data_IF_580380395770
#
_entry.id   IF_580380395770
#
_cell.length_a   1.000
_cell.length_b   1.000
_cell.length_c   1.000
_cell.angle_alpha   90.00
_cell.angle_beta   90.00
_cell.angle_gamma   90.00
#
_symmetry.space_group_name_H-M   'P 1'
#
loop_
_entity.id
_entity.type
_entity.pdbx_description
1 polymer ?
#
# COMPACT_ATOMS: atom_id res chain seq x y z
N UNK A 1 16.07 -7.71 31.91
CA UNK A 1 17.06 -7.17 32.35
C UNK A 1 17.71 -7.85 31.29
N UNK A 2 18.23 -6.81 29.94
CA UNK A 2 19.13 -6.89 29.22
C UNK A 2 20.51 -6.36 29.59
N UNK A 3 21.37 -7.16 29.71
CA UNK A 3 23.15 -6.78 29.67
C UNK A 3 23.39 -5.38 29.24
N UNK A 4 23.73 -4.65 29.63
CA UNK A 4 25.16 -3.06 29.09
C UNK A 4 26.24 -3.91 28.96
N UNK A 5 26.30 -3.32 27.08
CA UNK A 5 27.66 -3.38 26.35
C UNK A 5 28.40 -1.97 26.18
N UNK A 6 29.50 -2.03 27.00
CA UNK A 6 30.06 -0.42 26.98
C UNK A 6 30.31 0.03 25.36
N UNK A 7 29.80 0.62 24.90
CA UNK A 7 30.10 0.67 23.33
C UNK A 7 31.13 2.02 23.29
N UNK A 8 31.37 2.74 24.70
CA UNK A 8 32.01 3.92 24.55
C UNK A 8 33.80 3.76 24.61
N UNK A 9 34.16 2.69 24.35
CA UNK A 9 35.54 2.26 24.65
C UNK A 9 36.23 2.29 23.38
N UNK A 10 35.49 1.52 22.76
CA UNK A 10 35.88 0.79 21.24
C UNK A 10 36.02 2.02 20.39
N UNK A 11 35.10 2.81 20.33
CA UNK A 11 35.09 4.40 19.45
C UNK A 11 36.36 5.18 19.17
N UNK A 12 37.30 5.42 20.70
CA UNK A 12 38.33 6.18 21.05
C UNK A 12 39.39 5.48 20.32
N UNK A 13 40.09 4.31 20.28
CA UNK A 13 40.60 3.83 19.88
C UNK A 13 40.67 3.83 18.34
N UNK A 14 39.34 3.49 17.81
CA UNK A 14 39.50 3.41 16.15
C UNK A 14 39.88 4.95 15.56
N UNK A 15 39.12 5.55 16.11
CA UNK A 15 39.58 7.31 15.95
C UNK A 15 40.96 7.31 15.96
N UNK A 16 41.76 7.31 16.69
CA UNK A 16 43.49 7.70 16.83
C UNK A 16 43.95 6.66 15.75
N UNK A 17 43.84 5.77 15.35
CA UNK A 17 44.50 4.57 14.43
C UNK A 17 44.26 5.31 12.63
N UNK A 18 43.19 6.18 12.65
CA UNK A 18 42.97 6.38 10.93
C UNK A 18 43.98 7.84 10.82
N UNK A 19 43.69 8.31 11.59
CA UNK A 19 44.24 9.92 11.87
C UNK A 19 45.63 9.60 11.16
N UNK A 20 46.44 8.59 11.66
CA UNK A 20 47.61 8.46 11.59
C UNK A 20 48.57 7.48 10.11
N UNK A 21 47.41 6.73 9.81
CA UNK A 21 47.40 6.74 8.51
C UNK A 21 47.07 6.87 7.34
N UNK A 22 46.53 8.06 7.12
CA UNK A 22 46.25 9.40 6.41
C UNK A 22 47.24 10.14 5.83
N UNK A 23 48.13 10.23 6.74
CA UNK A 23 48.79 10.83 6.66
C UNK A 23 50.55 10.33 5.65
N UNK A 24 50.35 9.19 4.93
CA UNK A 24 51.03 8.89 4.38
C UNK A 24 51.23 8.37 3.07
N UNK A 25 49.94 8.66 2.77
CA UNK A 25 49.31 8.42 1.45
C UNK A 25 49.28 9.90 0.60
N UNK A 26 49.32 9.57 -1.18
CA UNK A 26 49.40 10.87 -1.64
C UNK A 26 48.39 11.26 -2.10
N UNK A 27 47.81 12.49 -1.87
CA UNK A 27 46.53 13.00 -2.12
C UNK A 27 45.78 12.46 -3.29
N UNK A 28 46.28 12.16 -4.34
CA UNK A 28 45.25 11.08 -5.20
C UNK A 28 44.63 10.06 -4.84
N UNK A 29 45.53 9.30 -3.94
CA UNK A 29 45.40 8.26 -3.31
C UNK A 29 43.87 8.52 -2.01
N UNK A 30 43.80 8.95 -1.19
CA UNK A 30 43.04 9.67 -0.38
C UNK A 30 41.50 9.85 -1.02
N UNK A 31 41.66 10.49 -1.92
CA UNK A 31 40.63 11.33 -2.59
C UNK A 31 39.67 9.95 -3.68
N UNK A 32 40.37 8.80 -4.07
CA UNK A 32 40.22 7.51 -4.45
C UNK A 32 38.94 6.54 -3.34
N UNK A 33 39.51 7.05 -2.73
CA UNK A 33 39.41 5.99 -1.19
C UNK A 33 37.63 6.58 -0.85
N UNK A 34 37.59 7.58 -0.68
CA UNK A 34 36.78 8.48 -0.31
C UNK A 34 35.64 8.51 -1.14
N UNK A 35 35.90 8.66 -2.57
CA UNK A 35 34.62 8.38 -3.62
C UNK A 35 33.88 7.69 -3.40
N UNK A 36 34.96 6.05 -3.62
CA UNK A 36 34.49 4.92 -3.83
C UNK A 36 34.09 4.55 -2.05
N UNK A 37 33.78 5.08 -0.91
CA UNK A 37 33.55 4.63 0.50
C UNK A 37 31.46 5.74 -0.01
N UNK A 38 32.08 6.96 -0.07
CA UNK A 38 30.76 7.24 -1.11
C UNK A 38 29.61 6.76 -1.80
N UNK A 39 30.16 6.14 -2.91
CA UNK A 39 29.44 5.04 -4.20
C UNK A 39 28.51 3.92 -3.47
N UNK A 40 29.85 3.06 -2.56
CA UNK A 40 29.11 1.87 -1.83
C UNK A 40 28.38 2.32 -0.50
N UNK A 41 28.43 3.59 0.36
CA UNK A 41 27.29 3.82 1.33
C UNK A 41 25.74 4.29 0.34
N UNK A 42 26.05 4.81 -0.70
CA UNK A 42 24.19 5.15 -1.20
C UNK A 42 23.68 3.77 -1.60
N UNK A 43 24.88 2.63 -2.16
CA UNK A 43 24.15 1.31 -2.77
C UNK A 43 23.84 0.71 -1.76
N UNK A 44 24.43 0.70 -0.58
CA UNK A 44 24.21 -0.19 0.94
C UNK A 44 22.57 0.61 1.25
N UNK A 45 22.54 1.78 1.48
CA UNK A 45 21.23 2.51 1.63
C UNK A 45 20.51 2.41 0.65
N UNK A 46 20.43 2.35 -0.59
CA UNK A 46 19.14 2.09 -1.41
C UNK A 46 19.17 0.21 -1.45
N UNK A 47 19.82 -0.09 -1.39
CA UNK A 47 19.70 -1.55 -0.50
C UNK A 47 18.76 -2.12 0.34
N UNK A 48 18.94 -1.09 1.38
CA UNK A 48 18.43 -0.87 2.40
C UNK A 48 17.34 -0.78 2.25
N UNK A 49 16.87 -0.02 1.98
CA UNK A 49 15.58 0.63 1.77
C UNK A 49 14.65 -0.06 0.56
N UNK A 50 15.19 -0.86 -0.33
CA UNK A 50 15.18 -2.11 -1.21
C UNK A 50 14.56 -3.26 -0.31
N UNK A 51 15.62 -3.84 0.36
CA UNK A 51 15.33 -4.95 1.27
C UNK A 51 14.75 -4.73 2.31
N UNK A 52 14.36 -3.43 3.33
CA UNK A 52 13.52 -2.69 4.22
C UNK A 52 11.97 -2.74 4.22
N UNK A 53 11.59 -2.69 2.59
CA UNK A 53 10.02 -3.14 2.64
C UNK A 53 9.35 -4.09 3.18
N UNK A 54 9.21 -4.45 4.72
CA UNK A 54 9.00 -5.64 5.49
C UNK A 54 7.51 -4.81 6.11
N UNK A 55 7.18 -3.42 6.00
CA UNK A 55 6.11 -2.80 6.77
C UNK A 55 5.07 -3.61 6.49
N UNK A 56 4.26 -4.69 7.03
CA UNK A 56 2.70 -4.61 6.70
C UNK A 56 1.81 -3.90 7.58
N UNK A 57 1.90 -2.88 6.63
CA UNK A 57 0.45 -2.01 7.10
C UNK A 57 -1.16 -2.44 6.93
N UNK A 58 -1.57 -2.68 8.03
CA UNK A 58 -2.51 -2.77 8.12
C UNK A 58 -3.77 -1.68 8.50
N UNK A 59 -4.84 -1.82 7.70
CA UNK A 59 -5.95 -0.79 8.16
C UNK A 59 -7.15 -1.60 8.62
N UNK A 60 -7.68 -0.98 9.88
CA UNK A 60 -8.91 -1.25 10.05
C UNK A 60 -10.18 -0.64 9.47
N UNK A 61 -11.04 -1.13 9.70
CA UNK A 61 -12.37 -1.30 8.53
C UNK A 61 -12.67 0.27 8.88
N UNK A 62 -12.97 1.06 7.71
CA UNK A 62 -14.08 2.18 7.74
C UNK A 62 -15.69 2.02 8.01
N UNK A 63 -16.18 0.86 7.90
CA UNK A 63 -17.19 0.45 8.97
C UNK A 63 -17.05 -0.58 10.35
N UNK A 64 -18.21 -0.91 10.73
CA UNK A 64 -18.07 -2.07 11.85
C UNK A 64 -16.83 -2.72 11.80
N UNK A 65 -15.98 -3.07 12.81
CA UNK A 65 -14.68 -3.33 12.67
C UNK A 65 -15.17 -5.36 12.78
N UNK A 66 -14.61 -5.48 11.84
CA UNK A 66 -14.99 -7.24 11.26
C UNK A 66 -13.54 -7.68 12.52
N UNK A 67 -14.14 -8.91 13.14
CA UNK A 67 -12.99 -9.68 13.70
C UNK A 67 -12.40 -10.74 12.75
N UNK A 68 -12.90 -10.92 11.61
CA UNK A 68 -12.77 -11.65 10.91
C UNK A 68 -11.25 -11.33 9.35
N UNK A 69 -11.53 -10.13 9.09
CA UNK A 69 -10.22 -9.84 8.18
C UNK A 69 -10.19 -8.20 8.52
N UNK A 70 -9.16 -7.62 7.79
CA UNK A 70 -8.94 -6.41 7.69
C UNK A 70 -9.23 -5.33 6.53
N UNK A 71 -9.61 -4.28 6.96
CA UNK A 71 -10.02 -3.51 5.33
C UNK A 71 -8.85 -3.28 4.20
N UNK A 72 -7.54 -3.72 4.28
CA UNK A 72 -6.42 -4.11 3.65
C UNK A 72 -5.31 -4.29 4.50
N UNK A 73 -4.43 -4.57 3.53
CA UNK A 73 -3.52 -5.45 3.55
C UNK A 73 -1.99 -5.22 2.85
N UNK A 74 -1.16 -4.62 2.96
CA UNK A 74 -0.20 -3.99 2.54
C UNK A 74 1.38 -4.87 2.68
N UNK A 75 1.47 -5.75 1.88
CA UNK A 75 2.92 -6.77 1.29
C UNK A 75 3.74 -6.39 0.38
N UNK A 76 5.06 -6.36 0.29
CA UNK A 76 6.14 -6.33 -0.74
C UNK A 76 5.37 -5.15 -1.41
N UNK A 77 4.89 -4.05 -0.68
CA UNK A 77 4.51 -2.79 -2.20
C UNK A 77 3.26 -2.41 -2.82
N UNK A 78 2.37 -4.01 -2.62
CA UNK A 78 0.99 -3.94 -2.83
C UNK A 78 0.11 -3.86 -2.04
N UNK A 79 -0.90 -3.18 -1.99
CA UNK A 79 -1.65 -3.17 -1.32
C UNK A 79 -3.16 -3.90 -2.03
N UNK A 80 -3.64 -5.06 -0.68
CA UNK A 80 -4.78 -5.89 -1.09
C UNK A 80 -6.37 -5.11 -0.02
N UNK A 81 -6.63 -4.62 -1.02
CA UNK A 81 -8.22 -4.25 -0.58
C UNK A 81 -9.29 -5.36 -0.20
N UNK A 82 -9.79 -5.43 0.78
CA UNK A 82 -11.09 -5.95 0.83
C UNK A 82 -11.93 -5.94 0.26
N UNK A 83 -12.97 -6.35 -0.19
CA UNK A 83 -14.34 -5.96 -0.87
C UNK A 83 -14.96 -5.06 0.05
N UNK A 84 -15.46 -4.16 -0.62
CA UNK A 84 -16.09 -3.12 0.02
C UNK A 84 -17.61 -3.03 -0.70
N UNK A 85 -18.56 -3.14 0.49
CA UNK A 85 -20.15 -2.87 -0.21
C UNK A 85 -20.46 -1.87 0.62
N UNK A 86 -21.64 -1.07 -0.12
CA UNK A 86 -22.53 0.20 0.36
C UNK A 86 -22.35 0.42 2.02
N UNK A 87 -22.22 0.28 2.63
CA UNK A 87 -22.16 0.61 4.24
C UNK A 87 -21.29 1.66 4.30
N UNK A 88 -22.82 3.02 5.02
CA UNK A 88 -22.54 4.00 5.87
C UNK A 88 -23.21 4.38 7.38
N UNK A 89 -22.32 4.22 8.06
CA UNK A 89 -22.50 4.65 9.53
C UNK A 89 -23.23 3.25 10.17
N UNK A 90 -22.32 2.26 9.86
CA UNK A 90 -22.53 0.96 10.10
C UNK A 90 -23.98 -0.04 9.34
N UNK A 91 -24.57 0.69 8.62
CA UNK A 91 -25.64 0.10 7.85
C UNK A 91 -25.04 -0.27 6.36
N UNK A 92 -26.02 -1.15 5.76
CA UNK A 92 -25.96 -0.88 4.08
C UNK A 92 -27.07 0.17 4.07
N UNK A 93 -27.00 0.51 3.03
CA UNK A 93 -27.46 1.88 2.07
C UNK A 93 -28.46 1.33 1.17
N UNK A 94 -29.62 2.01 1.41
CA UNK A 94 -30.99 1.53 0.29
C UNK A 94 -30.45 2.34 -0.60
N UNK A 95 -31.25 1.97 -2.12
CA UNK A 95 -31.52 2.76 -3.02
C UNK A 95 -30.64 1.78 -4.80
N UNK A 96 -30.54 0.79 -4.17
CA UNK A 96 -30.19 -0.23 -5.70
C UNK A 96 -28.42 0.01 -6.08
N UNK A 97 -28.52 -0.67 -7.27
CA UNK A 97 -27.17 -1.10 -7.59
C UNK A 97 -26.46 0.56 -7.84
N UNK A 98 -27.18 1.55 -8.29
CA UNK A 98 -26.51 2.55 -8.76
C UNK A 98 -25.53 3.43 -7.33
N UNK A 99 -26.88 3.51 -6.49
CA UNK A 99 -26.86 4.39 -5.26
C UNK A 99 -25.31 3.36 -4.09
N UNK A 100 -25.84 2.40 -3.96
CA UNK A 100 -24.55 1.26 -3.67
C UNK A 100 -23.15 1.14 -4.52
N UNK A 101 -22.89 1.14 -5.70
CA UNK A 101 -22.07 1.77 -6.11
C UNK A 101 -21.22 2.64 -6.04
N UNK A 102 -21.95 3.88 -5.47
CA UNK A 102 -20.90 4.91 -5.53
C UNK A 102 -20.31 4.89 -4.11
N UNK A 103 -21.49 4.53 -3.25
CA UNK A 103 -20.61 4.23 -1.49
C UNK A 103 -19.37 3.42 -1.31
N UNK A 104 -20.00 2.39 -2.19
CA UNK A 104 -18.65 0.92 -2.27
C UNK A 104 -17.43 1.06 -3.27
N UNK A 105 -17.82 2.62 -4.52
CA UNK A 105 -16.39 2.55 -4.51
C UNK A 105 -15.66 3.84 -3.68
N UNK A 106 -16.82 4.49 -2.79
CA UNK A 106 -16.54 5.64 -2.08
C UNK A 106 -15.28 5.05 -0.93
N UNK A 107 -15.81 4.10 -0.38
CA UNK A 107 -15.63 3.29 0.82
C UNK A 107 -14.51 2.40 0.23
N UNK A 108 -14.74 1.87 -0.82
CA UNK A 108 -12.87 1.67 -1.39
C UNK A 108 -11.84 2.64 -1.79
N UNK A 109 -12.23 3.79 -1.84
CA UNK A 109 -11.38 5.04 -2.02
C UNK A 109 -10.95 5.73 -0.91
N UNK A 110 -11.48 5.29 0.24
CA UNK A 110 -11.13 5.76 1.44
C UNK A 110 -10.15 5.03 2.01
N UNK A 111 -10.40 3.92 2.04
CA UNK A 111 -9.46 2.78 2.55
C UNK A 111 -7.71 2.83 1.73
N UNK A 112 -7.71 3.51 0.61
CA UNK A 112 -6.79 3.51 -0.02
C UNK A 112 -6.03 5.03 0.21
N UNK A 113 -7.10 5.47 0.65
CA UNK A 113 -6.76 7.04 1.27
C UNK A 113 -6.03 6.78 2.69
N UNK A 114 -6.44 6.04 3.63
CA UNK A 114 -5.76 5.90 4.53
C UNK A 114 -4.39 5.07 4.39
N UNK A 115 -4.20 4.34 3.43
CA UNK A 115 -2.97 3.94 2.90
C UNK A 115 -2.17 4.88 2.82
N UNK A 116 -2.53 6.06 2.23
CA UNK A 116 -1.76 6.78 1.31
C UNK A 116 -1.15 6.58 -0.24
N UNK A 117 -2.32 5.91 -0.71
CA UNK A 117 -2.43 4.99 -1.79
C UNK A 117 -3.64 6.33 -3.06
N UNK A 118 -2.98 6.96 -4.12
CA UNK A 118 -3.52 7.33 -4.71
C UNK A 118 -4.44 6.50 -5.81
N UNK A 119 -5.83 6.55 -6.50
CA UNK A 119 -6.77 6.01 -7.15
C UNK A 119 -6.00 5.45 -8.27
N UNK A 120 -5.16 6.12 -9.03
CA UNK A 120 -4.80 5.63 -10.43
C UNK A 120 -3.42 4.53 -10.19
N UNK A 121 -3.11 4.52 -8.26
CA UNK A 121 -1.99 3.44 -8.42
C UNK A 121 -3.21 1.62 -8.63
N UNK A 122 -4.43 1.97 -8.38
CA UNK A 122 -5.42 0.44 -8.32
C UNK A 122 -4.71 0.00 -9.74
N UNK A 123 -4.42 -1.32 -9.85
CA UNK A 123 -3.82 -2.41 -10.89
C UNK A 123 -5.20 -2.78 -11.24
N UNK A 124 -5.87 -3.31 -10.41
CA UNK A 124 -6.92 -4.35 -10.77
C UNK A 124 -8.50 -4.06 -9.96
N UNK A 125 -9.48 -4.06 -9.87
CA UNK A 125 -10.36 -4.33 -9.50
C UNK A 125 -11.45 -5.46 -9.96
N UNK A 126 -12.05 -6.75 -8.89
CA UNK A 126 -12.77 -7.29 -9.04
C UNK A 126 -14.26 -6.69 -8.92
N UNK A 127 -15.54 -7.17 -9.37
CA UNK A 127 -16.78 -6.22 -9.07
C UNK A 127 -17.88 -7.60 -9.40
N UNK A 128 -18.53 -7.81 -7.73
CA UNK A 128 -19.45 -8.89 -7.96
C UNK A 128 -20.91 -8.33 -7.60
N UNK A 129 -21.54 -8.45 -8.69
CA UNK A 129 -23.09 -7.79 -8.24
C UNK A 129 -24.35 -8.98 -7.73
N UNK A 130 -25.40 -8.64 -7.35
CA UNK A 130 -26.16 -9.51 -7.06
C UNK A 130 -26.86 -10.31 -8.24
N UNK A 131 -27.04 -9.00 -9.05
CA UNK A 131 -27.48 -9.32 -10.56
C UNK A 131 -26.97 -9.14 -11.99
N UNK A 132 -26.76 -9.79 -12.47
CA UNK A 132 -26.19 -9.48 -13.94
C UNK A 132 -26.80 -8.11 -14.58
N UNK A 133 -27.86 -8.32 -14.78
CA UNK A 133 -28.78 -7.21 -14.92
C UNK A 133 -28.33 -5.44 -14.84
N UNK A 134 -27.72 -5.62 -13.54
CA UNK A 134 -27.25 -4.31 -13.05
C UNK A 134 -26.28 -4.02 -13.87
N UNK A 135 -25.76 -4.75 -14.99
CA UNK A 135 -24.20 -4.53 -15.21
C UNK A 135 -23.90 -2.86 -15.75
N UNK A 136 -25.53 -2.43 -16.67
CA UNK A 136 -25.40 -1.11 -17.04
C UNK A 136 -25.41 0.05 -16.29
N UNK A 137 -25.66 -0.19 -15.29
CA UNK A 137 -25.97 0.61 -14.05
C UNK A 137 -24.94 0.94 -13.29
N UNK A 138 -24.29 -0.24 -13.08
CA UNK A 138 -23.11 -0.23 -12.49
C UNK A 138 -22.07 0.50 -13.13
N UNK A 139 -22.15 0.77 -14.33
CA UNK A 139 -20.97 0.75 -15.00
C UNK A 139 -21.01 2.41 -15.71
N UNK A 140 -21.98 2.97 -15.50
CA UNK A 140 -22.29 4.52 -15.55
C UNK A 140 -21.48 5.20 -14.62
N UNK A 141 -21.77 4.10 -13.00
CA UNK A 141 -21.04 4.93 -11.85
C UNK A 141 -19.64 4.33 -12.03
N UNK A 142 -19.06 3.35 -12.34
CA UNK A 142 -17.62 3.19 -12.61
C UNK A 142 -17.05 3.87 -13.28
N UNK A 143 -17.36 4.72 -14.40
CA UNK A 143 -16.71 5.72 -15.32
C UNK A 143 -16.60 6.85 -14.80
N UNK A 144 -17.19 7.35 -13.98
CA UNK A 144 -17.32 8.44 -13.33
C UNK A 144 -15.76 8.39 -12.41
N UNK A 145 -15.83 7.30 -11.74
CA UNK A 145 -14.93 7.21 -10.73
C UNK A 145 -12.76 6.72 -11.61
N UNK A 146 -13.15 6.19 -13.18
CA UNK A 146 -12.14 5.68 -14.13
C UNK A 146 -12.20 6.83 -14.66
N UNK A 147 -11.86 7.63 -15.04
CA UNK A 147 -11.94 8.62 -16.69
C UNK A 147 -10.55 8.69 -17.08
N UNK A 148 -9.81 8.21 -16.64
CA UNK A 148 -8.20 8.07 -17.20
C UNK A 148 -8.10 7.03 -17.77
N UNK A 149 -7.84 6.97 -19.57
CA UNK A 149 -8.02 5.19 -20.02
C UNK A 149 -6.45 4.64 -19.79
N UNK A 150 -5.46 5.83 -19.46
CA UNK A 150 -4.08 5.15 -19.41
C UNK A 150 -4.04 4.28 -18.00
N UNK A 151 -5.03 5.11 -16.88
CA UNK A 151 -4.69 4.80 -14.98
C UNK A 151 -6.03 4.00 -14.85
N UNK A 152 -6.66 3.71 -16.05
CA UNK A 152 -8.19 2.59 -15.69
C UNK A 152 -7.55 1.02 -15.39
N UNK A 153 -8.08 0.42 -14.73
CA UNK A 153 -7.37 -0.50 -13.84
C UNK A 153 -7.94 -1.52 -14.68
N UNK A 154 -7.45 -2.74 -14.37
CA UNK A 154 -7.86 -4.23 -15.16
C UNK A 154 -9.28 -3.90 -14.26
N UNK A 155 -9.98 -4.91 -15.10
CA UNK A 155 -11.41 -5.49 -14.45
C UNK A 155 -11.79 -6.60 -14.46
N UNK A 156 -12.46 -7.09 -13.69
CA UNK A 156 -13.67 -8.36 -14.40
C UNK A 156 -14.71 -8.44 -13.14
N UNK A 157 -16.33 -8.62 -14.04
CA UNK A 157 -17.44 -8.09 -13.52
C UNK A 157 -18.29 -9.29 -13.56
N UNK A 158 -18.85 -9.93 -12.86
CA UNK A 158 -20.10 -11.16 -12.94
C UNK A 158 -20.82 -10.90 -11.87
N UNK A 159 -22.05 -11.67 -11.99
CA UNK A 159 -23.18 -12.21 -10.64
C UNK A 159 -22.70 -12.68 -10.02
N UNK A 160 -23.08 -13.00 -8.49
CA UNK A 160 -22.85 -13.94 -7.81
C UNK A 160 -24.56 -14.31 -7.23
N UNK A 161 -24.61 -15.66 -6.42
CA UNK A 161 -25.67 -16.11 -5.83
C UNK A 161 -26.21 -14.80 -4.68
N UNK A 162 -25.41 -14.15 -3.85
CA UNK A 162 -25.17 -13.52 -2.92
C UNK A 162 -24.68 -13.01 -2.27
N UNK A 163 -24.48 -11.39 -1.66
CA UNK A 163 -23.48 -10.65 -1.35
C UNK A 163 -23.88 -10.76 0.56
N UNK A 164 -22.94 -10.53 1.06
CA UNK A 164 -22.80 -10.29 2.51
C UNK A 164 -24.26 -8.70 2.86
N UNK A 165 -24.65 -8.98 3.99
CA UNK A 165 -25.80 -8.15 4.40
C UNK A 165 -27.33 -7.80 3.18
N UNK A 166 -27.04 -8.51 2.07
CA UNK A 166 -28.29 -8.35 1.04
C UNK A 166 -27.64 -7.36 0.09
N UNK A 167 -26.57 -7.34 0.10
CA UNK A 167 -26.16 -6.10 -1.19
C UNK A 167 -26.54 -6.27 -2.28
N UNK A 168 -26.54 -5.10 -3.42
CA UNK A 168 -26.52 -5.22 -4.66
C UNK A 168 -25.02 -5.27 -5.78
N UNK A 169 -23.99 -4.70 -4.73
CA UNK A 169 -22.59 -4.63 -5.23
C UNK A 169 -21.49 -4.98 -4.05
N UNK A 170 -20.77 -5.36 -4.69
CA UNK A 170 -19.32 -5.71 -4.02
C UNK A 170 -18.06 -5.36 -4.61
N UNK A 171 -16.81 -4.25 -4.91
CA UNK A 171 -16.07 -4.14 -5.19
C UNK A 171 -14.32 -4.44 -4.22
N UNK A 172 -13.47 -5.08 -4.31
CA UNK A 172 -12.49 -5.05 -4.09
C UNK A 172 -11.50 -4.66 -5.18
N UNK A 173 -10.41 -4.42 -4.29
CA UNK A 173 -9.23 -3.86 -5.55
C UNK A 173 -7.52 -4.56 -5.09
N UNK A 174 -6.66 -4.71 -6.03
CA UNK A 174 -5.10 -4.45 -5.64
C UNK A 174 -4.37 -3.36 -6.17
N UNK A 175 -3.68 -2.35 -4.92
CA UNK A 175 -3.02 -1.63 -6.41
C UNK A 175 -1.57 -1.58 -5.38
N UNK A 176 -0.85 -0.66 -6.07
CA UNK A 176 0.70 -0.34 -5.40
C UNK A 176 0.60 0.64 -4.68
N UNK A 177 1.72 0.10 -3.61
CA UNK A 177 1.79 1.08 -2.13
C UNK A 177 3.02 1.70 -2.48
#
# INVERSE_FOLDING_TARGET
KIPDFPAKTALRTAFCGAVVQLAMWSKPMVLSCVSLALSGGAFALALASYVGRRSRKVVANTGPTSKFYSAAQVCGGIAYVSGQVAIKDGRLVGGGVATQSEVALDNLLEVLKQLGIARDRILKTTVYLSDIGDYSAFNEVYTRYFTDDATRPARVCFAVKQLPLGASVEVECIAMA
#
